data_IF_966320749405
#
_entry.id   IF_966320749405
#
_cell.length_a   1.000
_cell.length_b   1.000
_cell.length_c   1.000
_cell.angle_alpha   90.00
_cell.angle_beta   90.00
_cell.angle_gamma   90.00
#
_symmetry.space_group_name_H-M   'P 1'
#
loop_
_entity.id
_entity.type
_entity.pdbx_description
1 polymer ?
#
# COMPACT_ATOMS: atom_id res chain seq x y z
N UNK A 1 -6.70 25.08 -5.75
CA UNK A 1 -6.36 25.23 -7.33
C UNK A 1 -6.20 23.79 -7.81
N UNK A 2 -6.93 23.16 -9.28
CA UNK A 2 -6.68 22.05 -10.15
C UNK A 2 -5.13 22.10 -10.22
N UNK A 3 -4.66 20.80 -10.22
CA UNK A 3 -3.29 20.52 -11.20
C UNK A 3 -3.73 19.43 -12.12
N UNK A 4 -3.24 19.13 -13.50
CA UNK A 4 -3.43 18.30 -14.92
C UNK A 4 -2.16 17.47 -14.18
N UNK A 5 -2.45 16.33 -14.48
CA UNK A 5 -1.50 15.42 -14.79
C UNK A 5 -1.72 14.77 -16.47
N UNK A 6 -0.74 14.65 -17.22
CA UNK A 6 -0.96 13.39 -18.15
C UNK A 6 -0.96 12.27 -17.93
N UNK A 7 -1.51 11.21 -18.71
CA UNK A 7 -1.41 9.38 -18.39
C UNK A 7 -1.39 8.84 -19.43
N UNK A 8 -1.42 7.76 -19.64
CA UNK A 8 -1.63 7.02 -20.87
C UNK A 8 -3.11 6.70 -20.89
N UNK A 9 -3.16 6.07 -22.10
CA UNK A 9 -5.01 6.03 -22.40
C UNK A 9 -5.52 4.65 -21.55
N UNK A 10 -4.54 3.85 -21.43
CA UNK A 10 -5.23 2.58 -20.98
C UNK A 10 -4.98 2.87 -19.53
N UNK A 11 -3.86 3.70 -18.44
CA UNK A 11 -3.88 3.77 -17.13
C UNK A 11 -5.32 4.62 -16.92
N UNK A 12 -5.67 5.69 -17.92
CA UNK A 12 -6.93 6.39 -17.68
C UNK A 12 -8.51 5.67 -17.72
N UNK A 13 -8.66 4.36 -18.20
CA UNK A 13 -9.77 3.51 -18.12
C UNK A 13 -9.38 2.70 -17.12
N UNK A 14 -8.84 2.40 -16.88
CA UNK A 14 -8.10 1.46 -15.60
C UNK A 14 -9.00 1.87 -14.38
N UNK A 15 -8.42 3.23 -14.09
CA UNK A 15 -8.85 4.47 -13.03
C UNK A 15 -10.05 5.09 -13.27
N UNK A 16 -10.90 4.52 -14.43
CA UNK A 16 -11.96 4.56 -14.72
C UNK A 16 -13.50 3.54 -14.10
N UNK A 17 -12.77 2.70 -14.32
CA UNK A 17 -13.25 1.30 -13.55
C UNK A 17 -13.03 1.55 -12.72
N UNK A 18 -12.21 1.49 -12.00
CA UNK A 18 -11.92 1.49 -10.26
C UNK A 18 -12.71 2.59 -9.43
N UNK A 19 -12.62 3.69 -10.10
CA UNK A 19 -13.75 4.66 -9.71
C UNK A 19 -14.96 5.27 -9.02
N UNK A 20 -15.42 4.14 -10.44
CA UNK A 20 -17.23 3.93 -10.75
C UNK A 20 -17.89 5.60 -10.18
N UNK A 21 -18.72 6.18 -9.06
CA UNK A 21 -19.47 7.06 -9.10
C UNK A 21 -18.40 8.39 -8.37
N UNK A 22 -16.99 8.17 -7.86
CA UNK A 22 -16.69 8.71 -6.66
C UNK A 22 -15.96 10.15 -8.13
N UNK A 23 -15.38 11.30 -7.36
CA UNK A 23 -14.12 11.81 -8.52
C UNK A 23 -12.64 11.24 -8.39
N UNK A 24 -11.85 11.23 -9.57
CA UNK A 24 -10.31 10.97 -9.19
C UNK A 24 -10.04 11.22 -8.35
N UNK A 25 -9.99 12.71 -7.69
CA UNK A 25 -9.17 13.30 -6.10
C UNK A 25 -9.58 12.44 -5.26
N UNK A 26 -10.56 11.63 -5.00
CA UNK A 26 -11.32 10.60 -4.07
C UNK A 26 -10.40 9.56 -4.12
N UNK A 27 -10.72 9.01 -5.36
CA UNK A 27 -10.01 7.68 -5.82
C UNK A 27 -8.27 7.36 -5.79
N UNK A 28 -7.89 8.41 -5.89
CA UNK A 28 -6.59 8.96 -5.41
C UNK A 28 -5.83 9.07 -4.32
N UNK A 29 -6.76 9.66 -3.50
CA UNK A 29 -7.00 9.84 -2.34
C UNK A 29 -7.02 8.96 -1.23
N UNK A 30 -7.76 7.46 -1.77
CA UNK A 30 -7.83 6.12 -0.96
C UNK A 30 -6.54 5.18 -1.88
N UNK A 31 -6.18 5.46 -2.98
CA UNK A 31 -4.81 4.47 -3.30
C UNK A 31 -3.55 5.27 -2.64
N UNK A 32 -3.32 6.85 -2.46
CA UNK A 32 -2.42 7.30 -1.97
C UNK A 32 -2.81 6.40 -0.39
N UNK A 33 -3.76 6.60 0.39
CA UNK A 33 -4.08 6.58 2.02
C UNK A 33 -3.66 5.27 1.79
N UNK A 34 -4.50 3.95 1.04
CA UNK A 34 -4.40 2.47 0.88
C UNK A 34 -2.37 1.67 0.85
N UNK A 35 -1.80 3.11 0.64
CA UNK A 35 -0.12 2.78 0.62
C UNK A 35 0.12 3.23 1.65
N UNK A 36 -0.40 3.42 2.32
CA UNK A 36 0.54 4.04 3.45
C UNK A 36 -0.63 3.15 4.92
N UNK A 37 -1.84 2.84 4.73
CA UNK A 37 -2.32 1.76 5.71
C UNK A 37 -1.82 0.21 4.41
N UNK A 38 -1.07 -0.26 4.34
CA UNK A 38 -0.79 -1.27 3.28
C UNK A 38 -1.84 -1.81 4.19
N UNK A 39 -2.02 -3.99 3.67
CA UNK A 39 -2.75 -4.72 4.67
C UNK A 39 -2.21 -5.26 6.04
N UNK A 40 -1.87 -4.16 6.53
CA UNK A 40 -1.31 -4.12 8.10
C UNK A 40 -2.77 -3.97 9.27
N UNK A 41 -3.90 -3.86 8.35
CA UNK A 41 -4.99 -3.85 9.09
C UNK A 41 -5.12 -5.22 9.14
N UNK A 42 -5.43 -5.96 7.87
CA UNK A 42 -5.90 -7.32 7.62
C UNK A 42 -4.65 -8.20 8.14
N UNK A 43 -3.37 -7.77 8.04
CA UNK A 43 -2.37 -8.58 8.82
C UNK A 43 -2.77 -8.73 10.39
N UNK A 44 -3.35 -7.43 10.88
CA UNK A 44 -3.60 -7.61 12.69
C UNK A 44 -4.86 -8.32 12.94
N UNK A 45 -6.14 -8.43 12.29
CA UNK A 45 -6.96 -8.95 11.80
C UNK A 45 -6.70 -10.13 11.93
N UNK A 46 -5.72 -10.91 10.71
CA UNK A 46 -5.23 -12.25 11.45
C UNK A 46 -4.61 -12.64 11.98
N UNK A 47 -3.72 -12.07 12.52
CA UNK A 47 -3.13 -12.08 13.74
C UNK A 47 -3.72 -11.91 15.06
N UNK A 48 -4.84 -11.40 15.42
CA UNK A 48 -5.58 -10.91 16.05
C UNK A 48 -5.60 -11.97 17.43
N UNK A 49 -4.76 -11.95 18.61
CA UNK A 49 -4.68 -11.97 19.94
C UNK A 49 -3.24 -12.14 19.80
N UNK A 50 -2.22 -11.28 19.25
CA UNK A 50 -0.72 -11.06 19.89
C UNK A 50 -0.55 -10.60 21.02
N UNK A 51 0.40 -10.97 22.26
CA UNK A 51 0.54 -10.20 23.14
C UNK A 51 1.84 -9.15 23.06
N UNK A 52 1.67 -8.13 23.69
CA UNK A 52 2.41 -7.17 22.94
C UNK A 52 4.21 -7.30 23.14
N UNK A 53 4.47 -8.62 23.49
CA UNK A 53 5.81 -9.15 23.33
C UNK A 53 5.66 -9.78 21.71
N UNK A 54 5.23 -10.55 21.79
CA UNK A 54 4.87 -10.98 19.88
C UNK A 54 4.39 -10.04 19.01
N UNK A 55 3.82 -8.93 19.22
CA UNK A 55 3.98 -7.62 18.73
C UNK A 55 5.38 -7.39 18.00
N UNK A 56 6.03 -7.07 19.39
CA UNK A 56 7.48 -6.50 19.41
C UNK A 56 8.68 -7.39 18.42
N UNK A 57 8.42 -8.46 18.42
CA UNK A 57 9.13 -9.95 17.89
C UNK A 57 8.72 -9.49 16.08
N UNK A 58 7.33 -9.55 16.13
CA UNK A 58 6.78 -9.21 14.67
C UNK A 58 7.93 -8.00 13.87
N UNK A 59 7.72 -6.99 14.82
CA UNK A 59 7.88 -5.60 14.43
C UNK A 59 9.14 -5.85 13.84
N UNK A 60 10.26 -6.89 14.49
CA UNK A 60 11.11 -6.66 13.94
C UNK A 60 11.67 -7.75 12.92
N UNK A 61 10.91 -9.01 12.97
CA UNK A 61 11.00 -9.90 11.81
C UNK A 61 11.04 -9.17 10.63
N UNK A 62 9.46 -7.92 10.36
CA UNK A 62 9.24 -7.52 9.32
C UNK A 62 10.49 -6.30 9.01
N UNK A 63 10.65 -5.55 9.56
CA UNK A 63 12.08 -5.03 9.67
C UNK A 63 13.44 -5.37 9.16
N UNK A 64 13.65 -6.53 9.15
CA UNK A 64 14.78 -7.88 8.88
C UNK A 64 14.36 -7.93 7.48
N UNK A 65 13.17 -8.82 7.08
CA UNK A 65 12.52 -8.70 5.51
C UNK A 65 12.89 -7.62 4.92
N UNK A 66 12.50 -6.17 5.20
CA UNK A 66 12.55 -5.06 4.62
C UNK A 66 14.33 -4.75 4.71
N UNK A 67 15.06 -4.70 5.47
CA UNK A 67 16.53 -4.69 4.88
C UNK A 67 16.86 -6.09 3.89
N UNK A 68 16.34 -6.87 4.17
CA UNK A 68 16.77 -7.87 3.59
C UNK A 68 16.82 -7.84 1.75
N UNK A 69 15.67 -7.07 1.55
CA UNK A 69 14.71 -6.92 0.45
C UNK A 69 15.61 -6.12 -0.33
N UNK A 70 16.51 -4.81 0.41
CA UNK A 70 16.81 -3.51 0.15
C UNK A 70 18.02 -3.83 -0.26
N UNK A 71 18.87 -5.07 0.68
CA UNK A 71 20.05 -5.20 0.14
C UNK A 71 19.88 -6.22 -1.38
N UNK A 72 18.64 -6.53 -1.26
CA UNK A 72 18.72 -7.72 -2.78
C UNK A 72 18.84 -6.70 -4.08
N UNK A 73 20.06 -6.43 -4.76
CA UNK A 73 20.23 -6.11 -5.72
C UNK A 73 19.96 -7.00 -7.23
N UNK A 74 19.30 -7.20 -8.00
CA UNK A 74 18.96 -7.99 -9.02
C UNK A 74 19.95 -8.32 -9.64
N UNK A 75 20.99 -9.44 -9.73
CA UNK A 75 22.46 -9.79 -10.82
C UNK A 75 20.78 -9.66 -12.22
N UNK A 76 21.04 -8.67 -13.37
CA UNK A 76 20.55 -8.61 -14.52
C UNK A 76 22.14 -8.57 -15.24
#
# INVERSE_FOLDING_TARGET
MGKTITIADDVYYELVKMKGNKSFSELLRELIGKKKKGNLDVLMIAFGTRTPKELEELKKELKEVEEWMDSWTPAW
#
